data_IF_519797932993
#
_entry.id   IF_519797932993
#
_cell.length_a   1.000
_cell.length_b   1.000
_cell.length_c   1.000
_cell.angle_alpha   90.00
_cell.angle_beta   90.00
_cell.angle_gamma   90.00
#
_symmetry.space_group_name_H-M   'P 1'
#
loop_
_entity.id
_entity.type
_entity.pdbx_description
1 polymer ?
#
# COMPACT_ATOMS: atom_id res chain seq x y z
N UNK A 1 30.39 16.23 -2.03
CA UNK A 1 29.00 15.74 -3.44
C UNK A 1 27.68 15.96 -3.01
N UNK A 2 27.39 16.70 -3.64
CA UNK A 2 26.13 17.72 -3.71
C UNK A 2 25.31 16.17 -3.88
N UNK A 3 24.36 15.92 -3.21
CA UNK A 3 23.13 14.53 -3.40
C UNK A 3 22.26 15.41 -4.36
N UNK A 4 22.01 14.32 -5.30
CA UNK A 4 21.23 14.93 -6.95
C UNK A 4 19.50 14.94 -6.20
N UNK A 5 18.85 16.73 -6.57
CA UNK A 5 17.88 16.60 -6.38
C UNK A 5 16.91 15.64 -6.74
N UNK A 6 15.79 14.99 -6.04
CA UNK A 6 14.70 13.92 -6.92
C UNK A 6 13.65 14.85 -7.68
N UNK A 7 13.78 14.72 -8.93
CA UNK A 7 13.11 15.28 -9.79
C UNK A 7 11.34 14.98 -9.71
N UNK A 8 11.16 14.05 -8.96
CA UNK A 8 9.50 13.92 -8.60
C UNK A 8 9.80 13.80 -6.54
N UNK A 9 8.87 14.75 -6.90
CA UNK A 9 7.98 14.96 -4.84
C UNK A 9 6.67 15.19 -5.04
N UNK A 10 6.19 15.24 -3.86
CA UNK A 10 5.11 15.01 -3.17
C UNK A 10 4.21 16.64 -3.92
N UNK A 11 5.10 17.42 -4.70
CA UNK A 11 4.35 19.34 -4.57
C UNK A 11 4.22 18.88 -6.26
N UNK A 12 5.05 18.33 -7.13
CA UNK A 12 4.76 18.11 -8.39
C UNK A 12 4.39 16.57 -9.36
N UNK A 13 3.82 15.68 -8.16
CA UNK A 13 3.33 14.30 -8.53
C UNK A 13 1.94 14.58 -7.93
N UNK A 14 0.61 14.34 -8.76
CA UNK A 14 -0.50 14.16 -8.55
C UNK A 14 -1.07 12.95 -8.17
N UNK A 15 -1.37 12.69 -7.05
CA UNK A 15 -1.39 10.80 -6.19
C UNK A 15 -2.93 11.41 -6.51
N UNK A 16 -3.35 9.34 -7.24
CA UNK A 16 -4.31 9.30 -7.04
C UNK A 16 -4.82 7.56 -6.73
N UNK A 17 -5.33 7.72 -5.61
CA UNK A 17 -5.35 6.77 -4.39
C UNK A 17 -6.61 6.24 -4.31
N UNK A 18 -6.98 4.64 -4.36
CA UNK A 18 -7.86 3.91 -3.32
C UNK A 18 -6.90 3.20 -2.48
N UNK A 19 -6.87 3.78 -0.87
CA UNK A 19 -6.52 2.90 0.10
C UNK A 19 -6.93 1.94 1.25
N UNK A 20 -7.91 1.01 0.66
CA UNK A 20 -8.75 0.50 1.64
C UNK A 20 -7.40 -0.39 2.96
N UNK A 21 -8.03 -0.63 4.24
CA UNK A 21 -7.62 -1.62 5.03
C UNK A 21 -8.50 -2.04 6.31
N UNK A 22 -8.01 -3.56 6.02
CA UNK A 22 -8.79 -3.95 7.00
C UNK A 22 -8.00 -4.21 8.41
N UNK A 23 -8.52 -3.88 9.88
CA UNK A 23 -7.40 -3.10 10.56
C UNK A 23 -8.40 -3.92 12.24
N UNK A 24 -7.39 -5.01 12.45
CA UNK A 24 -7.99 -5.69 14.08
C UNK A 24 -7.53 -5.24 15.03
N UNK A 25 -7.69 -5.04 16.30
CA UNK A 25 -7.03 -4.53 17.43
C UNK A 25 -7.90 -5.30 18.43
N UNK A 26 -7.06 -5.81 19.37
CA UNK A 26 -7.40 -6.84 20.28
C UNK A 26 -7.47 -6.14 21.87
N UNK A 27 -8.77 -5.99 22.29
CA UNK A 27 -8.84 -6.01 23.60
C UNK A 27 -8.55 -7.01 24.58
N UNK A 28 -7.87 -6.46 25.75
CA UNK A 28 -7.83 -7.41 26.71
C UNK A 28 -8.59 -8.00 27.74
N UNK A 29 -9.73 -7.47 27.70
CA UNK A 29 -11.36 -8.19 28.31
C UNK A 29 -12.19 -7.59 26.75
N UNK A 30 -13.51 -8.29 27.62
CA UNK A 30 -14.87 -7.65 26.65
C UNK A 30 -14.63 -6.43 27.04
N UNK A 31 -15.54 -5.69 25.29
CA UNK A 31 -15.21 -4.50 25.06
C UNK A 31 -16.48 -3.73 25.83
N UNK A 32 -16.48 -2.67 25.96
CA UNK A 32 -17.90 -1.34 26.20
C UNK A 32 -18.38 -1.52 24.89
N UNK A 33 -19.94 -1.37 24.92
CA UNK A 33 -20.58 -1.61 23.89
C UNK A 33 -20.21 -0.05 22.96
N UNK A 34 -20.12 -0.11 21.30
CA UNK A 34 -19.54 0.08 19.93
C UNK A 34 -19.82 1.60 20.55
N UNK A 35 -21.87 1.71 20.93
CA UNK A 35 -22.72 2.71 20.78
C UNK A 35 -22.31 3.96 21.72
N UNK A 36 -21.17 3.70 22.80
CA UNK A 36 -20.86 4.41 23.42
C UNK A 36 -19.53 5.30 23.19
N UNK A 37 -18.85 5.17 22.15
CA UNK A 37 -17.37 5.51 21.43
C UNK A 37 -17.42 5.21 20.13
N UNK A 38 -18.43 5.14 19.32
CA UNK A 38 -17.68 4.73 17.57
C UNK A 38 -18.22 5.80 16.97
N UNK A 39 -19.19 6.29 17.53
CA UNK A 39 -19.49 7.92 16.39
C UNK A 39 -18.62 8.72 17.10
N UNK A 40 -17.88 8.99 18.23
CA UNK A 40 -17.38 9.73 18.59
C UNK A 40 -16.00 9.72 18.02
N UNK A 41 -15.34 8.26 17.74
CA UNK A 41 -13.77 7.82 17.54
C UNK A 41 -13.79 8.76 15.90
N UNK A 42 -14.99 8.10 15.00
CA UNK A 42 -14.55 8.79 13.56
C UNK A 42 -14.03 10.22 13.49
N UNK A 43 -14.59 11.71 13.89
CA UNK A 43 -14.15 12.38 13.36
C UNK A 43 -12.55 12.71 14.13
N UNK A 44 -12.17 12.16 15.36
CA UNK A 44 -10.68 11.87 15.80
C UNK A 44 -9.85 11.78 15.18
N UNK A 45 -10.13 10.19 14.30
CA UNK A 45 -8.95 9.38 13.49
C UNK A 45 -9.33 10.69 12.42
N UNK A 46 -10.53 10.88 11.61
CA UNK A 46 -10.30 12.00 10.51
C UNK A 46 -9.76 12.99 10.77
N UNK A 47 -8.93 13.50 11.48
CA UNK A 47 -8.44 14.80 11.69
C UNK A 47 -6.57 13.92 11.55
N UNK A 48 -6.32 12.88 11.68
CA UNK A 48 -5.37 12.16 11.47
C UNK A 48 -5.16 11.10 9.85
N UNK A 49 -6.07 11.65 9.17
CA UNK A 49 -6.26 11.31 7.97
C UNK A 49 -6.45 9.84 7.78
N UNK A 50 -7.76 9.67 9.25
CA UNK A 50 -8.12 7.88 8.79
C UNK A 50 -9.70 8.22 8.94
N UNK A 51 -10.00 7.62 7.84
CA UNK A 51 -11.21 8.02 7.74
C UNK A 51 -12.41 6.02 7.89
N UNK A 52 -12.83 6.29 9.55
CA UNK A 52 -13.30 4.20 9.25
C UNK A 52 -14.83 4.67 8.53
N UNK A 53 -14.63 3.56 7.78
CA UNK A 53 -15.58 3.26 6.78
C UNK A 53 -16.62 2.11 7.30
N UNK A 54 -16.36 1.14 8.01
CA UNK A 54 -17.21 0.19 8.99
C UNK A 54 -16.22 -0.42 10.14
N UNK A 55 -17.15 -0.54 10.94
CA UNK A 55 -17.07 -1.94 12.34
C UNK A 55 -17.58 -2.32 12.49
N UNK A 56 -16.99 -3.66 13.11
CA UNK A 56 -17.67 -4.83 13.19
C UNK A 56 -17.34 -5.34 14.35
N UNK A 57 -17.73 -5.92 15.78
CA UNK A 57 -17.00 -6.61 16.64
C UNK A 57 -16.96 -8.10 16.16
N UNK A 58 -15.50 -8.82 15.82
CA UNK A 58 -15.63 -9.91 14.93
C UNK A 58 -15.80 -11.45 16.18
N UNK A 59 -15.38 -11.12 17.31
CA UNK A 59 -15.56 -12.18 18.26
C UNK A 59 -15.47 -11.15 19.74
N UNK A 60 -15.66 -11.85 20.83
CA UNK A 60 -15.55 -11.29 22.04
C UNK A 60 -14.48 -9.82 22.62
N UNK A 61 -13.50 -10.53 21.91
CA UNK A 61 -12.11 -9.41 21.93
C UNK A 61 -11.87 -8.67 20.80
N UNK A 62 -12.61 -9.40 19.64
CA UNK A 62 -11.78 -8.44 18.68
C UNK A 62 -12.65 -7.71 17.55
N UNK A 63 -12.26 -6.20 17.94
CA UNK A 63 -12.22 -5.05 16.79
C UNK A 63 -12.25 -5.11 15.63
N UNK A 64 -12.86 -5.18 14.48
CA UNK A 64 -12.59 -4.95 13.09
C UNK A 64 -12.78 -3.76 12.50
N UNK A 65 -11.90 -3.27 11.92
CA UNK A 65 -12.64 -1.82 10.90
C UNK A 65 -12.08 -1.91 9.97
N UNK A 66 -13.08 -1.30 8.80
CA UNK A 66 -12.77 -0.91 6.99
C UNK A 66 -12.30 0.46 7.14
N UNK A 67 -10.97 0.62 6.69
CA UNK A 67 -10.18 1.62 6.76
C UNK A 67 -10.32 2.54 5.20
N UNK A 68 -10.55 3.77 5.30
CA UNK A 68 -9.68 4.60 4.13
C UNK A 68 -8.43 5.46 4.59
N UNK A 69 -7.61 5.83 3.87
CA UNK A 69 -6.66 6.50 4.71
C UNK A 69 -5.96 7.81 3.15
N UNK A 70 -5.58 8.23 3.83
CA UNK A 70 -4.58 9.52 2.58
C UNK A 70 -3.17 8.74 2.77
N UNK A 71 -2.66 9.20 1.13
CA UNK A 71 -1.06 8.12 1.00
C UNK A 71 0.07 8.67 1.64
N UNK A 72 0.16 9.61 2.48
CA UNK A 72 0.92 10.18 3.51
C UNK A 72 1.09 9.66 4.50
N UNK A 73 0.11 8.40 4.62
CA UNK A 73 -0.13 7.84 6.15
C UNK A 73 0.70 6.32 6.26
N UNK A 74 1.74 6.01 7.19
CA UNK A 74 2.18 4.09 6.87
C UNK A 74 0.70 3.95 7.81
N UNK A 75 0.92 2.30 7.47
CA UNK A 75 0.45 1.40 8.36
C UNK A 75 0.29 1.44 9.65
N UNK A 76 1.61 1.97 9.89
CA UNK A 76 1.64 2.27 11.61
C UNK A 76 1.38 3.42 12.19
N UNK A 77 1.22 4.19 11.73
CA UNK A 77 0.40 5.49 11.62
C UNK A 77 -1.21 5.54 11.54
N UNK A 78 -1.78 5.01 10.97
CA UNK A 78 -3.44 4.25 10.77
C UNK A 78 -3.52 3.55 12.07
N UNK A 79 -2.31 2.53 11.90
CA UNK A 79 -2.81 1.72 13.80
C UNK A 79 -2.86 2.70 14.81
N UNK A 80 -1.98 3.61 15.04
CA UNK A 80 -1.64 4.40 15.96
C UNK A 80 -2.61 5.39 16.10
N UNK A 81 -3.19 6.10 15.45
CA UNK A 81 -4.37 6.79 14.96
C UNK A 81 -5.63 6.04 15.55
N UNK A 82 -6.27 4.84 14.90
CA UNK A 82 -7.52 4.54 15.43
C UNK A 82 -7.55 3.31 16.92
N UNK A 83 -6.36 2.99 17.06
CA UNK A 83 -6.20 2.16 18.60
C UNK A 83 -6.03 3.06 19.53
N UNK A 84 -4.79 4.47 19.55
CA UNK A 84 -4.77 5.36 20.30
C UNK A 84 -5.89 6.47 20.53
N UNK A 85 -6.07 6.92 19.69
CA UNK A 85 -7.20 7.76 19.78
C UNK A 85 -9.10 6.82 20.71
N UNK A 86 -9.09 5.79 20.24
CA UNK A 86 -9.82 5.25 21.00
C UNK A 86 -9.37 4.95 22.19
N UNK A 87 -8.19 4.34 22.70
CA UNK A 87 -7.90 4.08 24.03
C UNK A 87 -8.26 5.33 24.68
N UNK A 88 -7.92 6.37 24.11
CA UNK A 88 -7.58 8.06 24.59
C UNK A 88 -8.93 7.98 25.58
N UNK A 89 -10.13 7.55 24.24
CA UNK A 89 -11.64 8.27 24.39
C UNK A 89 -12.16 7.01 25.45
N UNK A 90 -12.03 5.73 25.91
CA UNK A 90 -12.08 4.95 26.67
C UNK A 90 -11.57 4.96 27.97
N UNK A 91 -10.56 5.51 28.31
CA UNK A 91 -9.14 5.28 29.33
C UNK A 91 -9.92 5.50 30.55
N UNK A 92 -11.01 6.21 31.15
CA UNK A 92 -11.65 6.71 31.90
C UNK A 92 -12.35 5.78 32.45
N UNK A 93 -12.77 4.56 31.53
CA UNK A 93 -13.74 3.26 31.87
C UNK A 93 -12.77 2.13 32.16
N UNK A 94 -11.67 2.49 31.12
CA UNK A 94 -10.73 0.95 30.83
C UNK A 94 -9.52 1.44 30.73
N UNK A 95 -8.99 1.43 31.32
CA UNK A 95 -7.09 2.64 31.48
C UNK A 95 -6.41 1.92 30.47
N UNK A 96 -6.37 0.34 30.47
CA UNK A 96 -5.42 -0.53 29.54
C UNK A 96 -6.48 -1.32 28.65
N UNK A 97 -7.24 -0.77 27.85
CA UNK A 97 -8.22 -1.76 27.06
C UNK A 97 -7.64 -2.66 25.99
N UNK A 98 -6.60 -2.48 25.62
CA UNK A 98 -5.82 -3.09 24.39
C UNK A 98 -4.95 -3.98 24.77
N UNK A 99 -4.40 -5.16 23.80
CA UNK A 99 -3.43 -5.72 24.31
C UNK A 99 -2.37 -5.16 23.08
N UNK A 100 -1.22 -5.31 23.64
CA UNK A 100 0.07 -4.90 22.52
C UNK A 100 -0.49 -5.26 21.10
N UNK A 101 -0.82 -6.15 20.51
CA UNK A 101 -0.89 -6.36 19.31
C UNK A 101 -2.01 -5.74 18.29
N UNK A 102 -1.66 -6.26 17.30
CA UNK A 102 -2.36 -5.83 16.08
C UNK A 102 -2.41 -7.15 15.26
N UNK A 103 -3.28 -6.83 14.14
CA UNK A 103 -3.56 -7.15 12.40
C UNK A 103 -4.28 -6.47 11.45
N UNK A 104 -3.04 -6.00 10.41
CA UNK A 104 -3.49 -4.64 9.22
C UNK A 104 -3.26 -5.42 7.94
N UNK A 105 -4.44 -4.86 7.17
CA UNK A 105 -4.19 -5.86 5.78
C UNK A 105 -4.92 -4.53 4.50
N UNK A 106 -4.03 -4.62 3.79
CA UNK A 106 -4.73 -3.64 2.58
C UNK A 106 -5.72 -4.43 1.39
N UNK A 107 -6.60 -3.81 1.37
CA UNK A 107 -7.63 -4.78 0.48
C UNK A 107 -7.45 -3.66 -0.60
N UNK A 108 -7.55 -4.36 -1.70
CA UNK A 108 -7.83 -3.89 -3.12
C UNK A 108 -9.44 -4.00 -3.21
N UNK A 109 -10.30 -3.61 -4.64
CA UNK A 109 -11.52 -4.31 -4.71
C UNK A 109 -11.28 -5.53 -5.67
N UNK A 110 -10.09 -5.49 -5.55
CA UNK A 110 -9.87 -7.30 -6.69
C UNK A 110 -8.26 -7.30 -6.04
N UNK A 111 -8.93 -9.26 -5.87
CA UNK A 111 -8.17 -10.18 -5.65
C UNK A 111 -6.24 -10.10 -6.04
N UNK A 112 -5.19 -10.22 -5.59
CA UNK A 112 -4.32 -10.34 -5.90
C UNK A 112 -3.96 -11.13 -7.04
N UNK A 113 -4.60 -12.32 -7.22
CA UNK A 113 -4.23 -12.91 -8.09
C UNK A 113 -4.88 -12.58 -9.87
N UNK A 114 -6.37 -11.39 -9.53
CA UNK A 114 -6.96 -10.95 -10.70
C UNK A 114 -6.17 -9.92 -10.78
N UNK A 115 -5.18 -9.03 -9.94
CA UNK A 115 -4.09 -8.21 -10.52
C UNK A 115 -3.06 -8.34 -11.01
N UNK A 116 -2.85 -9.90 -10.41
CA UNK A 116 -1.50 -10.48 -11.11
C UNK A 116 -1.75 -10.88 -12.52
N UNK A 117 -2.80 -11.58 -12.80
CA UNK A 117 -3.94 -11.54 -14.21
C UNK A 117 -3.61 -10.53 -14.99
N UNK A 118 -3.99 -9.67 -14.54
CA UNK A 118 -4.43 -7.81 -14.99
C UNK A 118 -3.08 -7.59 -15.60
N UNK A 119 -1.98 -7.91 -14.60
CA UNK A 119 -0.37 -7.57 -15.18
C UNK A 119 -0.14 -8.41 -16.20
N UNK A 120 -0.11 -9.65 -16.22
CA UNK A 120 -0.04 -10.51 -17.62
C UNK A 120 -0.39 -10.18 -18.61
N UNK A 121 -1.89 -9.43 -18.68
CA UNK A 121 -2.18 -9.62 -19.94
C UNK A 121 -1.85 -7.87 -20.21
N UNK A 122 -1.48 -7.33 -19.60
CA UNK A 122 -1.42 -5.62 -19.73
C UNK A 122 -0.44 -5.00 -21.28
N UNK A 123 0.34 -5.98 -21.62
CA UNK A 123 1.06 -5.90 -23.10
C UNK A 123 0.00 -6.38 -24.05
N UNK A 124 -0.58 -7.20 -23.77
CA UNK A 124 -1.54 -8.06 -24.73
C UNK A 124 -2.32 -6.77 -24.74
N UNK A 125 -2.90 -5.81 -23.82
CA UNK A 125 -4.32 -4.84 -24.02
C UNK A 125 -3.32 -3.47 -24.33
N UNK A 126 -2.10 -3.68 -24.49
CA UNK A 126 -1.62 -1.99 -25.01
C UNK A 126 -0.67 -3.27 -26.09
N UNK A 127 -1.17 -3.51 -26.92
CA UNK A 127 -0.72 -3.94 -28.64
C UNK A 127 0.07 -3.36 -29.37
N UNK A 128 1.12 -2.81 -29.42
CA UNK A 128 2.08 -2.08 -30.12
C UNK A 128 1.76 -2.20 -31.56
N UNK A 129 1.41 -1.45 -32.45
CA UNK A 129 1.22 -1.51 -33.91
C UNK A 129 2.68 -1.85 -34.64
N UNK A 130 3.67 -1.92 -34.19
CA UNK A 130 4.88 -2.46 -34.77
C UNK A 130 5.57 -3.57 -33.47
N UNK A 131 5.40 -4.72 -34.14
CA UNK A 131 6.00 -5.72 -33.40
C UNK A 131 7.08 -5.77 -33.35
N UNK A 132 8.07 -5.00 -33.85
CA UNK A 132 9.49 -5.16 -33.12
C UNK A 132 9.68 -4.48 -31.41
N UNK A 133 8.70 -3.54 -31.19
CA UNK A 133 8.36 -2.56 -30.63
C UNK A 133 7.84 -3.64 -29.05
N UNK A 134 6.82 -3.65 -29.77
CA UNK A 134 6.89 -5.43 -28.67
C UNK A 134 7.60 -6.18 -28.14
N UNK A 135 8.27 -6.85 -29.32
CA UNK A 135 9.21 -7.71 -28.78
C UNK A 135 9.92 -7.02 -27.61
N UNK A 136 10.26 -5.77 -28.04
CA UNK A 136 11.25 -5.37 -27.15
C UNK A 136 10.76 -4.72 -25.95
N UNK A 137 9.66 -4.28 -25.73
CA UNK A 137 8.68 -3.87 -24.49
C UNK A 137 9.05 -5.26 -23.44
N UNK A 138 8.81 -6.89 -23.81
CA UNK A 138 8.64 -7.70 -23.29
C UNK A 138 10.40 -8.24 -22.49
N UNK A 139 11.21 -7.63 -23.25
CA UNK A 139 12.16 -7.76 -22.60
C UNK A 139 12.82 -6.89 -21.06
N UNK A 140 11.98 -6.46 -20.95
CA UNK A 140 12.28 -5.50 -20.26
C UNK A 140 10.97 -5.39 -18.59
N UNK A 141 10.00 -6.55 -18.92
CA UNK A 141 9.23 -6.68 -17.70
C UNK A 141 9.83 -7.65 -16.78
N UNK A 142 9.51 -7.94 -15.43
CA UNK A 142 9.96 -8.22 -14.08
C UNK A 142 9.16 -9.07 -13.51
N UNK A 143 9.43 -10.16 -13.68
CA UNK A 143 8.56 -11.73 -12.85
C UNK A 143 9.66 -12.05 -11.86
N UNK A 144 9.16 -11.74 -10.43
CA UNK A 144 9.61 -12.71 -9.57
C UNK A 144 8.77 -13.77 -9.02
N UNK A 145 8.23 -15.15 -9.48
CA UNK A 145 7.57 -16.14 -9.28
C UNK A 145 7.81 -16.36 -7.91
N UNK A 146 8.71 -16.33 -7.11
CA UNK A 146 8.67 -16.68 -5.61
C UNK A 146 8.86 -15.70 -4.85
N UNK A 147 8.32 -14.44 -5.35
CA UNK A 147 7.72 -13.10 -4.43
C UNK A 147 6.38 -13.60 -3.75
N UNK A 148 5.68 -13.76 -2.67
CA UNK A 148 4.23 -14.03 -2.35
C UNK A 148 4.11 -13.01 -1.58
N UNK A 149 3.25 -11.87 -2.35
CA UNK A 149 2.51 -10.98 -1.79
C UNK A 149 1.15 -11.27 -0.68
N UNK A 150 0.73 -12.78 -1.24
CA UNK A 150 -0.28 -13.17 -0.06
C UNK A 150 0.02 -13.60 1.29
N UNK A 151 1.06 -13.58 1.85
CA UNK A 151 1.50 -13.95 2.87
C UNK A 151 1.99 -13.53 3.97
N UNK A 152 1.74 -13.56 5.09
CA UNK A 152 1.25 -12.84 6.39
C UNK A 152 2.86 -12.82 6.96
N UNK A 153 2.92 -11.25 6.81
CA UNK A 153 4.09 -10.50 7.54
C UNK A 153 4.44 -10.40 9.18
N UNK A 154 5.60 -9.94 9.49
CA UNK A 154 5.26 -10.13 11.62
C UNK A 154 6.42 -8.94 11.63
N UNK A 155 5.55 -7.90 12.05
CA UNK A 155 6.39 -7.09 12.80
C UNK A 155 6.63 -6.76 14.75
N UNK A 156 7.28 -6.69 15.41
CA UNK A 156 7.48 -6.59 16.74
C UNK A 156 6.15 -6.77 17.06
N UNK A 157 5.35 -6.02 16.80
CA UNK A 157 3.82 -5.76 17.70
C UNK A 157 2.58 -6.13 16.91
N UNK A 158 2.76 -7.15 15.75
CA UNK A 158 1.18 -7.20 14.72
C UNK A 158 2.21 -8.11 14.18
N UNK A 159 0.83 -8.40 12.99
CA UNK A 159 0.76 -9.09 11.96
C UNK A 159 0.49 -8.22 10.67
N UNK A 160 0.98 -8.01 9.52
CA UNK A 160 0.64 -7.54 8.17
C UNK A 160 0.10 -7.99 7.19
N UNK A 161 -0.49 -7.69 6.30
CA UNK A 161 -0.14 -7.77 4.73
C UNK A 161 -0.29 -6.46 4.05
N UNK A 162 0.84 -5.87 3.60
CA UNK A 162 0.92 -4.55 2.76
C UNK A 162 1.45 -4.54 1.23
N UNK A 163 0.37 -4.51 0.63
CA UNK A 163 0.44 -4.56 -0.85
C UNK A 163 0.32 -3.31 -1.46
N UNK A 164 0.93 -2.80 -2.84
CA UNK A 164 0.50 -1.58 -3.20
C UNK A 164 0.72 -2.17 -4.98
N UNK A 165 -0.44 -1.83 -5.88
CA UNK A 165 -0.23 -1.67 -7.30
C UNK A 165 -0.04 -0.41 -7.44
N UNK A 166 1.23 -0.18 -7.67
CA UNK A 166 1.81 1.75 -8.23
C UNK A 166 1.48 1.35 -9.12
N UNK A 167 1.29 2.99 -10.07
CA UNK A 167 1.25 2.83 -11.60
C UNK A 167 1.84 4.27 -11.06
N UNK A 168 2.91 4.31 -11.66
CA UNK A 168 3.82 5.59 -12.73
C UNK A 168 3.54 5.99 -13.75
N UNK A 169 2.85 7.00 -14.29
CA UNK A 169 2.49 7.12 -15.37
C UNK A 169 3.25 8.79 -15.97
N UNK A 170 4.13 8.81 -17.02
CA UNK A 170 4.41 10.19 -17.41
C UNK A 170 3.74 11.53 -17.97
N UNK A 171 3.89 12.48 -16.99
CA UNK A 171 2.99 13.53 -16.87
C UNK A 171 2.83 13.25 -19.04
N UNK A 172 3.38 14.18 -19.45
CA UNK A 172 3.46 14.45 -21.15
C UNK A 172 2.77 12.95 -22.11
N UNK A 173 2.67 11.85 -21.07
CA UNK A 173 2.16 10.60 -22.06
C UNK A 173 3.40 10.20 -22.84
N UNK A 174 4.34 11.25 -23.09
CA UNK A 174 5.72 10.45 -23.59
C UNK A 174 5.75 8.94 -24.14
N UNK A 175 6.01 8.39 -25.19
CA UNK A 175 6.31 6.87 -25.15
C UNK A 175 7.67 6.61 -25.73
N UNK A 176 8.53 6.35 -24.81
CA UNK A 176 9.74 5.77 -24.47
C UNK A 176 9.48 3.91 -25.11
N UNK A 177 10.70 4.12 -25.82
CA UNK A 177 11.07 2.60 -26.96
C UNK A 177 12.24 2.61 -27.31
N UNK A 178 13.26 3.20 -26.17
CA UNK A 178 14.90 3.49 -26.09
C UNK A 178 15.15 2.26 -25.45
N UNK A 179 15.91 1.21 -25.91
CA UNK A 179 16.24 -0.14 -25.44
C UNK A 179 17.16 0.51 -24.12
N UNK A 180 18.52 1.76 -24.18
CA UNK A 180 19.28 2.09 -23.53
C UNK A 180 18.31 2.27 -21.62
N UNK A 181 17.24 3.33 -22.59
CA UNK A 181 16.23 3.68 -21.28
C UNK A 181 15.61 2.96 -20.57
N UNK A 182 14.45 1.97 -20.97
CA UNK A 182 14.08 0.91 -20.77
C UNK A 182 14.97 -0.48 -20.01
N UNK A 183 16.41 -0.56 -20.14
CA UNK A 183 17.01 -1.19 -19.68
C UNK A 183 17.72 -0.39 -18.17
N UNK A 184 17.65 0.91 -18.15
CA UNK A 184 18.32 1.61 -16.82
C UNK A 184 16.82 1.60 -15.74
N UNK A 185 15.57 2.06 -16.26
CA UNK A 185 14.14 2.07 -16.02
C UNK A 185 14.14 0.51 -14.78
N UNK A 186 14.57 -0.25 -15.90
CA UNK A 186 14.46 -1.88 -15.25
C UNK A 186 15.20 -2.14 -14.10
N UNK A 187 16.30 -1.91 -14.29
CA UNK A 187 17.59 -1.61 -13.19
C UNK A 187 17.35 -1.40 -12.29
N UNK A 188 16.98 0.24 -12.36
CA UNK A 188 16.33 1.14 -11.41
C UNK A 188 15.33 0.22 -10.43
N UNK A 189 14.30 -0.09 -10.72
CA UNK A 189 13.35 -0.78 -10.35
C UNK A 189 13.84 -2.00 -9.22
N UNK A 190 14.77 -2.86 -9.74
CA UNK A 190 15.04 -4.13 -9.05
C UNK A 190 16.38 -3.73 -8.22
N UNK A 191 16.77 -2.59 -7.96
CA UNK A 191 17.98 -1.69 -7.30
C UNK A 191 17.36 -1.41 -6.11
N UNK A 192 16.06 -0.56 -5.95
CA UNK A 192 15.27 0.38 -5.51
C UNK A 192 14.75 -0.88 -4.84
N UNK A 193 13.56 -1.53 -5.02
CA UNK A 193 13.28 -2.41 -4.23
C UNK A 193 14.00 -3.52 -3.54
N UNK A 194 15.23 -3.54 -3.63
CA UNK A 194 16.48 -4.58 -2.67
C UNK A 194 16.58 -3.14 -2.04
N UNK A 195 16.92 -2.14 -1.97
CA UNK A 195 17.70 -1.49 -1.37
C UNK A 195 16.75 -0.82 -0.37
N UNK A 196 15.10 -0.98 -0.82
CA UNK A 196 13.62 -0.46 0.37
C UNK A 196 13.50 -2.00 1.15
N UNK A 197 14.35 -2.81 0.58
CA UNK A 197 13.74 -4.67 1.17
C UNK A 197 11.98 -4.58 0.61
N UNK A 198 11.67 -3.53 -0.62
CA UNK A 198 10.12 -4.32 -0.85
C UNK A 198 10.23 -5.51 -1.30
N UNK A 199 9.00 -6.01 -1.58
CA UNK A 199 9.09 -7.66 -2.26
C UNK A 199 8.40 -6.77 -3.22
N UNK A 200 9.10 -7.10 -4.20
CA UNK A 200 8.85 -6.54 -6.09
C UNK A 200 8.36 -8.10 -6.50
N UNK A 201 7.03 -8.31 -6.75
CA UNK A 201 6.25 -9.27 -7.74
C UNK A 201 6.76 -9.30 -8.69
N UNK A 202 5.90 -8.12 -9.38
CA UNK A 202 5.97 -7.59 -10.90
C UNK A 202 6.33 -6.48 -11.43
N UNK A 203 6.90 -6.73 -12.52
CA UNK A 203 6.83 -4.58 -12.81
C UNK A 203 6.00 -4.77 -14.51
N UNK A 204 5.54 -3.99 -14.68
CA UNK A 204 4.96 -4.09 -16.51
C UNK A 204 5.70 -2.80 -16.99
N UNK A 205 6.80 -2.84 -17.58
CA UNK A 205 6.99 -1.94 -18.10
C UNK A 205 6.16 -1.05 -19.54
N UNK A 206 5.61 -0.27 -19.56
CA UNK A 206 4.70 -0.03 -20.76
C UNK A 206 5.08 1.41 -21.81
N UNK A 207 5.14 1.97 -22.13
CA UNK A 207 6.07 2.92 -23.39
C UNK A 207 5.83 4.56 -22.84
N UNK A 208 4.67 4.30 -21.77
CA UNK A 208 4.03 5.98 -21.21
C UNK A 208 3.78 6.09 -19.86
N UNK A 209 3.78 5.00 -19.53
CA UNK A 209 3.38 4.59 -17.93
C UNK A 209 4.05 2.84 -17.67
N UNK A 210 4.28 2.83 -16.60
CA UNK A 210 4.67 1.69 -15.62
C UNK A 210 3.89 0.83 -14.35
N UNK A 211 3.43 -0.17 -14.31
CA UNK A 211 2.95 -1.03 -13.02
C UNK A 211 3.96 -1.63 -12.37
N UNK A 212 3.60 -1.82 -11.35
CA UNK A 212 4.52 -2.28 -9.73
C UNK A 212 3.57 -3.33 -9.18
N UNK A 213 3.39 -4.44 -8.41
CA UNK A 213 3.47 -5.13 -7.51
C UNK A 213 4.28 -5.43 -6.46
N UNK A 214 4.09 -4.50 -5.02
CA UNK A 214 5.15 -4.73 -4.08
C UNK A 214 4.32 -5.09 -2.76
N UNK A 215 4.70 -5.90 -1.95
CA UNK A 215 5.05 -5.81 -0.57
C UNK A 215 5.78 -4.70 0.07
N UNK A 216 5.34 -3.91 1.27
CA UNK A 216 6.85 -2.46 1.49
C UNK A 216 6.21 -2.56 3.41
N UNK A 217 7.60 -2.64 3.90
CA UNK A 217 7.39 -2.28 4.80
C UNK A 217 6.23 -1.14 5.69
N UNK A 218 5.46 -1.83 7.07
CA UNK A 218 4.63 -1.20 8.11
C UNK A 218 4.82 0.34 8.40
N UNK A 219 5.92 0.81 8.14
CA UNK A 219 6.56 1.63 8.68
C UNK A 219 6.21 3.15 7.10
N UNK A 220 6.64 2.36 6.43
CA UNK A 220 6.68 3.64 5.13
C UNK A 220 5.04 3.73 4.48
N UNK A 221 5.13 5.06 4.25
CA UNK A 221 3.91 5.64 3.65
C UNK A 221 3.86 5.30 1.79
N UNK A 222 2.53 4.91 1.79
CA UNK A 222 2.07 4.71 0.12
C UNK A 222 3.28 5.94 -0.72
N UNK A 223 3.06 6.89 0.46
CA UNK A 223 3.57 8.15 -0.68
C UNK A 223 4.99 7.88 -0.90
N UNK A 224 5.89 7.62 -0.11
CA UNK A 224 7.25 6.96 0.66
C UNK A 224 7.38 6.26 -0.32
N UNK A 225 6.78 4.94 -0.51
CA UNK A 225 6.84 4.19 -1.29
C UNK A 225 7.14 4.29 -3.09
N UNK A 226 5.99 5.90 -3.26
CA UNK A 226 5.93 6.14 -4.35
C UNK A 226 6.51 6.74 -5.11
N UNK A 227 7.31 7.40 -4.30
CA UNK A 227 8.79 8.41 -4.76
C UNK A 227 9.71 8.44 -4.27
N UNK A 228 10.36 7.25 -3.42
CA UNK A 228 11.76 6.92 -3.34
C UNK A 228 12.08 7.96 -2.33
#
# INVERSE_FOLDING_TARGET
MISPKPIYTPENCNPSYKLYWSLSIFWQDKPISSKKWFEALKPLTEKDGVRILEYRQKDDITSQFLLSTQSKLSPSEVIRSVKGRLQHQIRVQIPKAFKGNYSIKSIGSTKIDIVQEYLDTQLEHHRMTDPKVQNKLVKYQIDHPSVKLNVIRRSAHGQFIYNLHLVLVHAGRWREIRDERLAISRDMIDRTAVKRGHLLSKARLLPDHLHLTLGCDVKESPLDVGLG
#
